data_IF_924895829056
#
_entry.id   IF_924895829056
#
_cell.length_a   1.000
_cell.length_b   1.000
_cell.length_c   1.000
_cell.angle_alpha   90.00
_cell.angle_beta   90.00
_cell.angle_gamma   90.00
#
_symmetry.space_group_name_H-M   'P 1'
#
loop_
_entity.id
_entity.type
_entity.pdbx_description
1 polymer ?
#
# COMPACT_ATOMS: atom_id res chain seq x y z
N UNK A 1 -14.76 9.13 4.34
CA UNK A 1 -14.69 7.93 4.16
C UNK A 1 -14.22 7.40 2.91
N UNK A 2 -14.36 8.40 2.26
CA UNK A 2 -13.51 7.23 0.63
C UNK A 2 -11.99 7.45 0.24
N UNK A 3 -11.46 8.71 1.17
CA UNK A 3 -10.65 8.67 1.68
C UNK A 3 -9.56 7.62 2.33
N UNK A 4 -10.73 7.29 3.50
CA UNK A 4 -10.20 6.01 4.20
C UNK A 4 -10.05 4.50 3.94
N UNK A 5 -10.93 4.59 2.37
CA UNK A 5 -10.83 3.14 1.56
C UNK A 5 -9.54 3.39 0.58
N UNK A 6 -9.17 4.48 0.60
CA UNK A 6 -7.98 4.27 -0.81
C UNK A 6 -6.73 4.12 0.72
N UNK A 7 -6.59 4.41 1.71
CA UNK A 7 -5.74 4.05 2.71
C UNK A 7 -5.22 2.50 2.83
N UNK A 8 -6.20 1.80 2.87
CA UNK A 8 -6.18 0.70 3.44
C UNK A 8 -5.49 -0.39 2.16
N UNK A 9 -5.00 -0.06 1.42
CA UNK A 9 -3.93 -1.27 0.01
C UNK A 9 -2.57 -0.59 0.06
N UNK A 10 -2.42 0.19 0.66
CA UNK A 10 -0.87 0.82 0.78
C UNK A 10 0.16 -0.54 1.07
N UNK A 11 0.62 -0.83 0.67
CA UNK A 11 2.31 -1.60 1.14
C UNK A 11 3.01 -0.99 1.95
N UNK A 12 3.44 -1.07 2.83
CA UNK A 12 4.57 0.19 3.64
C UNK A 12 5.78 -0.20 3.28
N UNK A 13 6.78 0.87 3.46
CA UNK A 13 7.43 1.13 2.77
C UNK A 13 8.61 0.34 3.38
N UNK A 14 9.98 -0.47 2.92
CA UNK A 14 10.81 -1.16 3.31
C UNK A 14 11.15 -0.82 4.78
N UNK A 15 10.97 0.73 5.02
CA UNK A 15 12.01 1.06 6.50
C UNK A 15 10.62 1.02 7.52
N UNK A 16 9.75 0.79 6.86
CA UNK A 16 8.28 0.63 7.99
C UNK A 16 7.71 -0.33 8.25
N UNK A 17 8.79 -1.59 7.66
CA UNK A 17 8.51 -2.66 8.27
C UNK A 17 8.49 -3.32 9.24
N UNK A 18 9.49 -2.57 10.18
CA UNK A 18 9.70 -2.59 11.74
C UNK A 18 8.42 -2.53 12.76
N UNK A 19 7.67 -1.53 12.31
CA UNK A 19 6.01 -1.66 12.77
C UNK A 19 5.53 -2.57 12.74
N UNK A 20 5.40 -3.12 11.41
CA UNK A 20 4.53 -4.41 10.71
C UNK A 20 5.00 -5.56 11.55
N UNK A 21 6.35 -6.04 11.65
CA UNK A 21 6.97 -7.45 12.68
C UNK A 21 7.03 -6.84 13.87
N UNK A 22 7.37 -5.76 13.98
CA UNK A 22 7.17 -4.99 16.17
C UNK A 22 8.71 -5.45 16.67
N UNK A 23 9.47 -5.65 15.52
CA UNK A 23 11.23 -5.96 15.63
C UNK A 23 11.62 -5.33 14.71
N UNK A 24 12.64 -4.37 14.60
CA UNK A 24 13.53 -3.39 13.40
C UNK A 24 14.81 -4.65 13.22
N UNK A 25 15.29 -5.16 13.76
CA UNK A 25 16.27 -6.15 13.63
C UNK A 25 16.09 -7.05 13.02
N UNK A 26 14.98 -7.70 12.91
CA UNK A 26 14.76 -9.05 12.03
C UNK A 26 13.74 -8.04 11.09
N UNK A 27 13.13 -7.03 11.21
CA UNK A 27 12.65 -6.71 9.66
C UNK A 27 13.57 -6.27 8.79
N UNK A 28 14.71 -6.01 9.47
CA UNK A 28 16.15 -5.38 8.70
C UNK A 28 16.60 -6.96 8.07
N UNK A 29 16.62 -7.72 8.77
CA UNK A 29 17.32 -9.15 7.98
C UNK A 29 16.38 -9.37 7.73
N UNK A 30 15.22 -9.71 7.00
CA UNK A 30 14.40 -10.15 6.01
C UNK A 30 14.52 -9.51 4.81
N UNK A 31 14.21 -8.21 5.24
CA UNK A 31 14.47 -7.60 4.02
C UNK A 31 15.87 -7.49 2.89
N UNK A 32 17.07 -7.39 3.88
CA UNK A 32 18.35 -7.98 3.45
C UNK A 32 18.17 -9.03 2.70
N UNK A 33 17.98 -10.23 2.72
CA UNK A 33 17.53 -11.42 1.91
C UNK A 33 16.68 -11.64 0.93
N UNK A 34 15.90 -11.11 1.27
CA UNK A 34 14.70 -10.15 -0.45
C UNK A 34 14.62 -9.02 -0.73
N UNK A 35 15.78 -8.52 -0.73
CA UNK A 35 16.15 -7.08 -2.00
C UNK A 35 17.84 -7.60 -2.33
N UNK A 36 18.59 -8.39 -1.67
CA UNK A 36 20.00 -9.19 -2.08
C UNK A 36 20.33 -8.74 -4.03
N UNK A 37 19.15 -9.98 -4.08
CA UNK A 37 19.47 -10.08 -5.63
C UNK A 37 18.09 -9.61 -6.60
N UNK A 38 17.11 -8.44 -6.03
CA UNK A 38 15.60 -8.52 -6.79
C UNK A 38 15.46 -6.99 -6.74
N UNK A 39 14.81 -6.81 -7.88
CA UNK A 39 14.56 -5.43 -8.29
C UNK A 39 13.47 -4.64 -7.29
N UNK A 40 13.43 -3.41 -7.06
CA UNK A 40 12.39 -2.78 -6.27
C UNK A 40 11.56 -2.01 -6.95
N UNK A 41 10.63 -2.16 -7.65
CA UNK A 41 9.81 -1.06 -8.11
C UNK A 41 8.68 -0.21 -7.96
N UNK A 42 8.78 0.78 -7.65
CA UNK A 42 7.75 1.66 -7.03
C UNK A 42 6.66 1.83 -7.57
N UNK A 43 5.32 1.51 -7.19
CA UNK A 43 3.93 1.46 -8.03
C UNK A 43 3.30 3.13 -7.17
N UNK A 44 2.84 4.00 -7.92
CA UNK A 44 2.22 4.79 -7.33
C UNK A 44 1.03 5.27 -7.90
N UNK A 45 0.42 4.13 -8.49
CA UNK A 45 -0.75 4.30 -9.33
C UNK A 45 -1.82 3.65 -8.59
N UNK A 46 -3.04 4.29 -8.82
CA UNK A 46 -4.56 4.11 -7.83
C UNK A 46 -4.82 2.23 -8.31
N UNK A 47 -4.95 1.48 -7.15
CA UNK A 47 -5.74 0.44 -7.41
C UNK A 47 -6.52 0.19 -8.28
N UNK A 48 -6.22 -0.56 -9.70
CA UNK A 48 -6.98 -1.05 -10.52
C UNK A 48 -8.20 -2.26 -10.64
N UNK A 49 -8.24 -2.81 -9.64
CA UNK A 49 -9.66 -3.08 -9.09
C UNK A 49 -10.67 -2.55 -8.32
N UNK A 50 -10.08 -1.31 -7.65
CA UNK A 50 -10.73 -0.39 -7.29
C UNK A 50 -11.49 0.37 -8.32
N UNK A 51 -11.13 0.53 -9.20
CA UNK A 51 -11.40 1.35 -10.53
C UNK A 51 -13.01 1.72 -11.04
N UNK A 52 -13.73 0.58 -10.94
CA UNK A 52 -15.12 0.78 -10.65
C UNK A 52 -16.14 0.75 -9.51
N UNK A 53 -15.62 0.83 -8.25
CA UNK A 53 -16.16 0.93 -6.95
C UNK A 53 -15.55 2.14 -6.85
N UNK A 54 -14.67 3.11 -6.89
CA UNK A 54 -14.07 4.53 -6.95
C UNK A 54 -15.43 5.69 -8.37
N UNK A 55 -15.59 4.99 -9.40
CA UNK A 55 -16.75 5.40 -9.78
C UNK A 55 -17.97 5.21 -9.62
N UNK A 56 -18.14 4.41 -8.95
CA UNK A 56 -19.65 4.42 -8.31
C UNK A 56 -19.37 5.29 -6.89
N UNK A 57 -18.65 5.18 -6.02
CA UNK A 57 -18.44 5.89 -4.80
C UNK A 57 -18.49 7.45 -5.37
N UNK A 58 -17.62 7.71 -6.55
CA UNK A 58 -17.90 9.31 -7.43
C UNK A 58 -19.48 9.80 -7.53
N UNK A 59 -19.63 9.22 -8.69
CA UNK A 59 -21.47 9.08 -8.82
C UNK A 59 -22.10 9.53 -7.39
N UNK A 60 -21.83 8.73 -6.27
CA UNK A 60 -23.00 9.14 -5.37
C UNK A 60 -22.50 10.25 -4.48
N UNK A 61 -21.25 10.44 -4.55
CA UNK A 61 -20.67 11.93 -4.04
C UNK A 61 -21.33 13.08 -4.67
N UNK A 62 -21.66 13.09 -5.86
CA UNK A 62 -21.83 14.26 -6.85
C UNK A 62 -23.36 14.41 -7.02
N UNK A 63 -24.43 13.42 -6.37
CA UNK A 63 -26.15 13.00 -6.72
C UNK A 63 -26.52 13.79 -4.85
N UNK A 64 -25.80 14.07 -3.98
CA UNK A 64 -26.06 14.64 -3.10
C UNK A 64 -25.06 16.15 -2.74
#
# INVERSE_FOLDING_TARGET
>A
MAAEILKKEHVPAPDEWGQVFGDEVLATAILDRLLHHRDVVSMNSPSYRLKNRLAAIERDTNVA
#
